data_IF_003585020821
#
_entry.id   IF_003585020821
#
_cell.length_a   1.000
_cell.length_b   1.000
_cell.length_c   1.000
_cell.angle_alpha   90.00
_cell.angle_beta   90.00
_cell.angle_gamma   90.00
#
_symmetry.space_group_name_H-M   'P 1'
#
loop_
_entity.id
_entity.type
_entity.pdbx_description
1 polymer ?
#
# COMPACT_ATOMS: atom_id res chain seq x y z
N UNK A 1 -10.01 27.80 -4.66
CA UNK A 1 -10.25 26.15 -4.78
C UNK A 1 -10.74 25.14 -4.10
N UNK A 2 -11.92 24.64 -3.50
CA UNK A 2 -12.50 24.00 -2.82
C UNK A 2 -12.49 22.73 -3.25
N UNK A 3 -12.34 21.83 -2.39
CA UNK A 3 -12.56 19.82 -2.95
C UNK A 3 -14.11 19.63 -2.54
N UNK A 4 -14.58 18.59 -3.08
CA UNK A 4 -15.98 18.02 -2.63
C UNK A 4 -15.64 17.09 -1.99
N UNK A 5 -16.58 16.45 -1.17
CA UNK A 5 -15.99 14.87 -0.32
C UNK A 5 -17.69 14.89 0.02
N UNK A 6 -18.13 13.63 -0.30
CA UNK A 6 -19.05 12.79 0.18
C UNK A 6 -18.89 11.11 0.95
N UNK A 7 -19.53 11.15 1.48
CA UNK A 7 -19.87 9.65 2.33
C UNK A 7 -20.80 8.80 1.93
N UNK A 8 -20.38 7.38 1.29
CA UNK A 8 -21.59 6.58 0.31
C UNK A 8 -22.43 6.09 1.68
N UNK A 9 -23.21 5.56 1.55
CA UNK A 9 -24.14 4.65 2.80
C UNK A 9 -23.12 3.57 3.00
N UNK A 10 -22.33 2.82 2.80
CA UNK A 10 -21.35 1.62 3.53
C UNK A 10 -20.60 2.13 4.02
N UNK A 11 -20.41 3.80 4.01
CA UNK A 11 -19.60 4.33 5.09
C UNK A 11 -17.98 4.65 3.64
N UNK A 12 -18.06 4.56 2.95
CA UNK A 12 -16.41 5.38 2.06
C UNK A 12 -16.60 6.55 1.78
N UNK A 13 -15.62 6.81 1.86
CA UNK A 13 -15.59 8.51 1.94
C UNK A 13 -14.78 8.50 0.10
N UNK A 14 -15.67 9.39 -0.46
CA UNK A 14 -15.19 10.13 -1.61
C UNK A 14 -14.60 11.23 -1.75
N UNK A 15 -13.49 11.56 -2.12
CA UNK A 15 -12.56 13.02 -2.36
C UNK A 15 -12.25 13.56 -3.63
N UNK A 16 -12.95 14.23 -3.98
CA UNK A 16 -12.66 15.20 -5.28
C UNK A 16 -11.92 16.88 -5.28
N UNK A 17 -10.81 16.96 -6.11
CA UNK A 17 -10.29 18.11 -6.63
C UNK A 17 -10.60 18.34 -7.74
N UNK A 18 -11.67 19.15 -8.46
CA UNK A 18 -11.61 19.58 -9.65
C UNK A 18 -10.60 20.39 -10.54
N UNK A 19 -9.94 20.44 -11.39
CA UNK A 19 -9.19 20.93 -12.12
C UNK A 19 -9.02 20.76 -13.76
N UNK A 20 -10.43 22.06 -14.37
CA UNK A 20 -10.70 21.39 -15.62
C UNK A 20 -9.33 22.04 -16.83
N UNK A 21 -8.68 22.78 -16.10
CA UNK A 21 -7.66 23.53 -16.93
C UNK A 21 -6.34 22.01 -17.12
N UNK A 22 -6.63 20.74 -16.56
CA UNK A 22 -5.60 19.86 -16.97
C UNK A 22 -6.44 18.43 -17.83
N UNK A 23 -5.70 18.04 -18.61
CA UNK A 23 -5.96 16.74 -19.24
C UNK A 23 -5.84 15.20 -18.59
N UNK A 24 -5.63 15.26 -17.00
CA UNK A 24 -5.37 14.28 -16.58
C UNK A 24 -5.65 14.21 -15.34
N UNK A 25 -6.11 12.73 -14.57
CA UNK A 25 -6.89 12.65 -13.46
C UNK A 25 -5.72 11.79 -12.73
N UNK A 26 -5.06 12.62 -11.51
CA UNK A 26 -4.49 11.15 -10.67
C UNK A 26 -5.75 10.26 -9.13
N UNK A 27 -6.02 9.49 -9.53
CA UNK A 27 -6.76 8.46 -9.00
C UNK A 27 -6.35 7.44 -7.66
N UNK A 28 -6.36 7.73 -6.21
CA UNK A 28 -6.00 7.03 -5.38
C UNK A 28 -6.92 6.51 -4.53
N UNK A 29 -6.99 4.92 -4.72
CA UNK A 29 -7.81 4.17 -3.16
C UNK A 29 -6.76 4.09 -1.72
N UNK A 30 -7.34 4.83 -0.87
CA UNK A 30 -6.47 5.34 0.68
C UNK A 30 -7.37 3.95 1.26
N UNK A 31 -6.31 3.26 1.83
CA UNK A 31 -7.03 2.14 3.32
C UNK A 31 -5.93 2.84 4.39
N UNK A 32 -7.13 2.94 5.32
CA UNK A 32 -6.41 3.45 6.77
C UNK A 32 -5.91 2.07 7.69
N UNK A 33 -4.99 1.52 6.69
CA UNK A 33 -4.33 0.33 7.39
C UNK A 33 -2.66 0.38 6.91
N UNK A 34 -1.85 1.01 7.72
CA UNK A 34 -0.19 0.60 7.49
C UNK A 34 0.20 -0.73 8.81
N UNK A 35 1.58 -0.28 8.89
CA UNK A 35 2.44 -0.93 9.73
C UNK A 35 2.48 -0.56 11.15
N UNK A 36 1.47 0.35 11.32
CA UNK A 36 1.50 0.28 12.89
C UNK A 36 0.32 -0.05 13.35
N UNK A 37 -0.56 -0.72 12.55
CA UNK A 37 -1.71 -1.72 12.53
C UNK A 37 -1.74 -3.12 12.77
N UNK A 38 -0.31 -3.45 12.73
CA UNK A 38 -0.14 -5.11 12.78
C UNK A 38 0.39 -5.41 14.22
N UNK A 39 0.19 -6.38 14.13
CA UNK A 39 0.50 -7.00 15.42
C UNK A 39 1.86 -7.78 15.48
N UNK A 40 2.58 -8.26 16.02
CA UNK A 40 3.84 -9.14 16.22
C UNK A 40 3.89 -10.07 15.23
N UNK A 41 2.49 -10.98 15.40
CA UNK A 41 2.76 -11.83 14.02
C UNK A 41 2.15 -11.60 12.62
N UNK A 42 1.84 -10.32 12.85
CA UNK A 42 2.01 -9.42 11.16
C UNK A 42 2.98 -8.32 10.64
N UNK A 43 4.23 -8.30 11.34
CA UNK A 43 4.69 -7.39 10.80
C UNK A 43 5.55 -7.52 9.83
N UNK A 44 4.93 -6.70 8.56
CA UNK A 44 5.21 -6.65 7.17
C UNK A 44 3.89 -7.58 6.51
N UNK A 45 3.15 -7.75 7.09
CA UNK A 45 2.13 -8.28 6.50
C UNK A 45 1.15 -7.12 5.55
N UNK A 46 1.71 -5.96 6.03
CA UNK A 46 0.31 -4.75 5.05
C UNK A 46 1.35 -4.35 4.10
N UNK A 47 2.41 -4.63 3.92
CA UNK A 47 3.62 -4.62 2.49
C UNK A 47 3.20 -5.49 1.98
N UNK A 48 3.17 -7.19 2.55
CA UNK A 48 2.83 -7.73 1.64
C UNK A 48 1.84 -8.30 0.86
N UNK A 49 0.61 -7.47 1.70
CA UNK A 49 -0.45 -7.38 0.88
C UNK A 49 -0.62 -6.25 0.06
N UNK A 50 0.02 -5.09 -0.22
CA UNK A 50 0.51 -3.91 -1.31
C UNK A 50 1.08 -5.27 -2.03
N UNK A 51 1.77 -5.84 -1.96
CA UNK A 51 2.38 -6.87 -3.42
C UNK A 51 2.03 -7.65 -4.16
N UNK A 52 0.24 -8.37 -3.16
CA UNK A 52 -0.54 -9.40 -3.33
C UNK A 52 -1.06 -8.57 -4.21
N UNK A 53 -1.76 -7.37 -4.33
CA UNK A 53 -2.76 -6.98 -4.93
C UNK A 53 -2.47 -7.07 -6.52
N UNK A 54 -1.36 -7.05 -6.95
CA UNK A 54 -0.63 -7.25 -8.33
C UNK A 54 -0.55 -8.60 -8.76
N UNK A 55 -1.02 -9.59 -7.83
CA UNK A 55 -0.56 -10.78 -8.70
C UNK A 55 -1.95 -11.55 -8.86
N UNK A 56 -2.97 -11.09 -8.96
CA UNK A 56 -4.16 -11.85 -9.89
C UNK A 56 -5.53 -11.36 -9.25
N UNK A 57 -6.34 -11.17 -9.93
CA UNK A 57 -7.75 -11.48 -8.96
C UNK A 57 -8.62 -12.63 -9.71
N UNK A 58 -9.91 -12.75 -9.45
CA UNK A 58 -10.72 -14.20 -9.84
C UNK A 58 -10.52 -13.97 -11.45
N UNK A 59 -10.64 -13.16 -12.30
CA UNK A 59 -10.71 -12.94 -13.78
C UNK A 59 -9.47 -12.61 -13.90
N UNK A 60 -7.95 -12.31 -13.65
CA UNK A 60 -6.97 -11.34 -14.39
C UNK A 60 -6.13 -11.61 -13.78
N UNK A 61 -4.96 -12.29 -14.12
CA UNK A 61 -3.24 -12.59 -14.23
C UNK A 61 -2.75 -11.23 -13.81
N UNK A 62 -1.23 -11.51 -13.35
CA UNK A 62 -0.49 -10.21 -12.74
C UNK A 62 -0.26 -9.56 -14.35
N UNK A 63 0.11 -10.12 -15.45
CA UNK A 63 0.48 -9.86 -16.80
C UNK A 63 -1.22 -8.66 -17.35
N UNK A 64 -2.44 -9.50 -17.13
CA UNK A 64 -3.70 -8.88 -17.92
C UNK A 64 -3.72 -7.47 -16.91
N UNK A 65 -3.39 -7.15 -15.38
CA UNK A 65 -3.38 -6.26 -14.76
C UNK A 65 -2.39 -5.15 -15.17
N UNK A 66 -1.34 -5.49 -15.73
CA UNK A 66 -0.43 -4.46 -16.18
C UNK A 66 -0.58 -4.22 -17.38
N UNK A 67 -1.05 -5.06 -18.19
CA UNK A 67 -1.03 -4.72 -19.53
C UNK A 67 -2.81 -4.21 -20.18
N UNK A 68 -3.32 -3.99 -18.61
CA UNK A 68 -4.90 -2.70 -18.69
C UNK A 68 -4.14 -1.06 -18.67
N UNK A 69 -3.69 -1.11 -18.01
CA UNK A 69 -3.02 -0.10 -17.01
C UNK A 69 -2.37 0.35 -18.58
N UNK A 70 -1.51 -0.33 -19.06
CA UNK A 70 -0.62 -0.02 -20.03
C UNK A 70 -1.25 0.21 -21.65
N UNK A 71 -2.27 0.05 -21.60
CA UNK A 71 -3.77 0.10 -23.11
C UNK A 71 -3.91 1.73 -22.55
N UNK A 72 -4.05 1.71 -21.46
CA UNK A 72 -4.98 3.57 -21.09
C UNK A 72 -4.00 4.28 -20.84
N UNK A 73 -2.34 4.20 -21.21
CA UNK A 73 -1.50 5.00 -21.10
C UNK A 73 -1.29 5.61 -19.50
N UNK A 74 -1.32 4.60 -18.41
CA UNK A 74 -1.70 5.08 -17.30
C UNK A 74 -0.48 4.55 -16.54
N UNK A 75 0.18 5.57 -15.83
CA UNK A 75 1.33 5.23 -14.99
C UNK A 75 0.20 4.86 -13.22
N UNK A 76 0.10 3.67 -12.98
CA UNK A 76 0.06 3.25 -11.80
C UNK A 76 1.16 2.84 -10.73
N UNK A 77 0.53 2.46 -9.59
CA UNK A 77 1.85 2.15 -8.60
C UNK A 77 0.81 1.55 -7.15
N UNK A 78 1.34 1.36 -6.11
CA UNK A 78 1.16 1.54 -4.54
C UNK A 78 2.23 1.68 -4.02
N UNK A 79 1.79 2.02 -2.42
CA UNK A 79 3.14 2.34 -1.30
C UNK A 79 1.83 1.92 -0.37
N UNK A 80 3.08 1.57 0.67
CA UNK A 80 2.98 1.40 2.07
C UNK A 80 3.56 2.11 2.90
N UNK A 81 2.99 2.89 3.92
CA UNK A 81 3.38 3.02 5.22
C UNK A 81 3.35 2.98 6.79
N UNK A 82 3.61 3.80 7.55
CA UNK A 82 3.20 3.18 8.75
C UNK A 82 1.55 3.38 8.92
N UNK A 83 1.08 4.12 8.60
CA UNK A 83 -0.35 4.49 8.96
C UNK A 83 -1.57 4.65 7.97
N UNK A 84 -0.78 4.03 6.54
CA UNK A 84 -2.43 3.71 5.31
C UNK A 84 -1.46 3.21 4.04
N UNK A 85 -2.04 2.60 3.43
CA UNK A 85 -1.98 2.10 1.90
C UNK A 85 -2.37 2.68 0.84
N UNK A 86 -1.90 2.89 -0.05
CA UNK A 86 -2.63 3.63 -1.30
C UNK A 86 -1.93 2.76 -2.11
N UNK A 87 -3.35 2.68 -3.47
CA UNK A 87 -2.81 2.15 -4.60
C UNK A 87 -3.54 3.29 -5.54
N UNK A 88 -2.45 3.48 -6.82
CA UNK A 88 -3.07 4.92 -7.30
C UNK A 88 -2.71 4.89 -9.02
N UNK A 89 -3.33 5.41 -9.84
CA UNK A 89 -3.24 5.50 -10.91
C UNK A 89 -3.23 7.11 -11.29
N UNK A 90 -2.41 7.18 -12.44
CA UNK A 90 -2.61 9.04 -13.32
C UNK A 90 -2.86 8.11 -14.71
N UNK A 91 -4.19 8.92 -15.13
CA UNK A 91 -4.15 8.97 -16.84
C UNK A 91 -4.88 10.01 -17.01
N UNK A 92 -4.98 9.81 -18.87
CA UNK A 92 -6.20 11.00 -19.02
C UNK A 92 -7.68 10.99 -19.06
N UNK A 93 -8.35 11.83 -18.80
CA UNK A 93 -9.41 12.25 -18.43
C UNK A 93 -10.52 11.53 -18.41
N UNK A 94 -10.45 11.28 -20.15
CA UNK A 94 -11.31 9.96 -20.26
C UNK A 94 -11.03 8.41 -20.19
N UNK A 95 -10.22 8.09 -19.24
CA UNK A 95 -10.06 7.07 -18.59
C UNK A 95 -10.26 6.70 -17.29
N UNK A 96 -11.21 7.19 -16.88
CA UNK A 96 -11.74 7.26 -15.14
C UNK A 96 -12.17 6.30 -14.98
N UNK A 97 -13.36 6.13 -15.59
CA UNK A 97 -13.89 4.37 -15.54
C UNK A 97 -13.47 3.40 -15.50
N UNK A 98 -12.55 3.24 -16.26
CA UNK A 98 -11.24 1.62 -16.91
C UNK A 98 -10.53 1.87 -16.17
N UNK A 99 -9.75 3.05 -15.33
CA UNK A 99 -8.76 2.97 -14.36
C UNK A 99 -9.30 2.72 -12.98
N UNK A 100 -10.32 3.41 -12.75
CA UNK A 100 -11.34 2.97 -11.29
C UNK A 100 -11.88 1.58 -11.20
N UNK A 101 -12.11 0.86 -12.31
CA UNK A 101 -13.22 -0.44 -12.36
C UNK A 101 -11.71 -1.42 -12.32
N UNK A 102 -10.68 -1.17 -12.60
CA UNK A 102 -9.49 -2.18 -13.33
C UNK A 102 -8.71 -1.90 -10.92
N UNK A 103 -8.39 -1.01 -10.29
CA UNK A 103 -7.70 -0.73 -8.83
C UNK A 103 -9.47 -1.02 -8.43
N UNK A 104 -10.89 -1.18 -8.83
CA UNK A 104 -11.19 -1.65 -7.86
C UNK A 104 -11.67 -3.13 -7.46
N UNK A 105 -11.08 -3.92 -8.98
CA UNK A 105 -10.96 -5.29 -9.07
C UNK A 105 -9.51 -5.88 -8.29
N UNK A 106 -9.06 -5.39 -8.41
CA UNK A 106 -7.42 -5.90 -7.76
C UNK A 106 -7.44 -5.47 -6.36
N UNK A 107 -8.11 -4.32 -5.76
CA UNK A 107 -8.52 -4.21 -3.99
C UNK A 107 -10.04 -4.90 -3.81
N UNK A 108 -10.40 -5.90 -4.42
CA UNK A 108 -11.66 -6.33 -3.94
C UNK A 108 -11.61 -8.01 -4.14
N UNK A 109 -11.19 -8.19 -5.50
CA UNK A 109 -11.16 -9.77 -5.81
C UNK A 109 -10.13 -10.13 -6.15
N UNK A 110 -8.85 -9.76 -5.54
CA UNK A 110 -7.56 -10.54 -5.02
C UNK A 110 -7.70 -12.16 -4.80
N UNK A 111 -7.01 -13.04 -5.48
CA UNK A 111 -7.15 -14.16 -5.20
C UNK A 111 -6.09 -14.90 -4.08
N UNK A 112 -5.24 -14.07 -3.64
CA UNK A 112 -4.35 -14.26 -2.65
C UNK A 112 -3.55 -15.98 -3.21
N UNK A 113 -3.49 -16.44 -4.17
CA UNK A 113 -2.86 -17.92 -4.51
C UNK A 113 -2.09 -18.34 -3.91
N UNK A 114 -1.68 -19.54 -3.48
CA UNK A 114 -0.56 -20.21 -3.00
C UNK A 114 0.61 -19.71 -3.54
N UNK A 115 0.84 -19.78 -4.93
CA UNK A 115 2.24 -19.88 -5.87
C UNK A 115 2.58 -18.46 -5.66
N UNK A 116 1.64 -17.67 -6.01
CA UNK A 116 1.51 -15.82 -6.05
C UNK A 116 2.34 -16.06 -4.62
N UNK A 117 2.18 -16.24 -3.28
CA UNK A 117 2.17 -15.92 -1.85
C UNK A 117 3.94 -16.66 -1.92
N UNK A 118 3.96 -17.60 -2.49
CA UNK A 118 5.30 -18.36 -2.47
C UNK A 118 6.80 -17.59 -3.22
N UNK A 119 6.15 -17.18 -3.93
CA UNK A 119 7.21 -16.04 -5.53
C UNK A 119 7.02 -15.00 -4.41
N UNK A 120 6.46 -14.09 -3.96
CA UNK A 120 6.46 -12.94 -3.48
C UNK A 120 6.83 -12.99 -2.07
N UNK A 121 6.85 -13.89 -1.44
CA UNK A 121 7.53 -14.32 -0.23
C UNK A 121 9.43 -14.12 -0.66
N UNK A 122 10.10 -14.68 -1.47
CA UNK A 122 11.54 -14.32 -1.88
C UNK A 122 11.64 -12.76 -2.52
N UNK A 123 10.64 -12.01 -2.97
CA UNK A 123 10.62 -11.18 -3.46
C UNK A 123 10.96 -9.96 -2.33
N UNK A 124 9.96 -10.34 -1.72
CA UNK A 124 9.72 -9.38 -0.30
C UNK A 124 11.21 -9.31 0.70
N UNK A 125 11.42 -10.79 0.62
CA UNK A 125 12.83 -11.57 1.68
C UNK A 125 14.07 -10.84 1.02
N UNK A 126 14.15 -10.66 -0.34
CA UNK A 126 15.12 -9.67 -0.67
C UNK A 126 15.15 -8.12 -1.11
N UNK A 127 14.01 -7.53 -1.20
CA UNK A 127 13.96 -6.25 -0.37
C UNK A 127 14.05 -6.06 0.54
N UNK A 128 13.57 -6.92 1.11
CA UNK A 128 14.52 -6.57 2.99
C UNK A 128 16.06 -6.72 2.96
N UNK A 129 16.93 -7.64 2.46
CA UNK A 129 18.10 -7.64 2.33
C UNK A 129 18.65 -6.63 1.82
N UNK A 130 18.09 -6.02 0.87
CA UNK A 130 18.67 -4.88 -0.32
C UNK A 130 18.10 -3.81 0.95
N UNK A 131 17.39 -3.04 1.66
CA UNK A 131 17.31 -2.33 2.24
C UNK A 131 18.54 -2.20 3.64
N UNK A 132 18.45 -3.37 3.91
CA UNK A 132 19.21 -3.77 5.45
C UNK A 132 20.88 -3.44 4.55
N UNK A 133 21.25 -3.42 3.59
CA UNK A 133 22.38 -3.42 2.65
C UNK A 133 22.47 -1.55 2.19
N UNK A 134 21.19 -0.74 2.45
CA UNK A 134 21.17 0.24 1.87
C UNK A 134 20.79 1.46 3.05
N UNK A 135 22.99 2.14 3.06
CA UNK A 135 22.78 2.87 4.34
C UNK A 135 21.40 4.07 4.43
N UNK A 136 21.25 4.43 3.10
CA UNK A 136 20.29 5.43 3.88
C UNK A 136 18.97 4.93 4.19
N UNK A 137 18.24 3.91 3.61
CA UNK A 137 17.08 3.18 4.11
C UNK A 137 16.81 2.59 5.55
N UNK A 138 18.83 2.16 5.37
CA UNK A 138 18.56 1.51 6.90
C UNK A 138 18.90 2.27 8.09
N UNK A 139 19.14 3.99 7.89
CA UNK A 139 19.42 4.78 9.13
C UNK A 139 17.41 5.13 9.44
N UNK A 140 16.80 5.11 8.55
CA UNK A 140 15.66 5.48 8.98
C UNK A 140 14.56 3.95 9.92
N UNK A 141 15.27 2.90 9.68
CA UNK A 141 14.43 1.66 10.47
C UNK A 141 15.59 1.73 11.89
N UNK A 142 16.92 1.83 11.62
CA UNK A 142 17.65 2.24 12.71
C UNK A 142 16.98 3.59 13.73
N UNK A 143 16.78 4.16 13.01
CA UNK A 143 16.16 5.19 14.24
C UNK A 143 14.57 5.28 14.47
N UNK A 144 13.75 4.93 13.85
CA UNK A 144 12.63 4.19 14.08
C UNK A 144 12.59 3.37 15.50
N UNK A 145 12.87 2.38 15.47
CA UNK A 145 13.38 0.96 16.01
C UNK A 145 13.81 1.45 17.34
N UNK A 146 15.15 2.34 17.18
CA UNK A 146 15.49 2.97 18.76
C UNK A 146 15.23 3.81 19.45
N UNK A 147 14.37 4.71 18.43
CA UNK A 147 13.02 6.28 19.09
C UNK A 147 11.89 5.37 19.72
N UNK A 148 11.02 4.43 18.90
CA UNK A 148 10.13 3.91 19.36
C UNK A 148 10.00 1.93 19.88
N UNK A 149 11.06 2.11 21.00
CA UNK A 149 11.28 0.16 21.38
C UNK A 149 10.04 0.29 21.57
N UNK A 150 9.89 -1.48 21.58
CA UNK A 150 8.48 -2.26 21.42
C UNK A 150 7.02 -1.31 21.58
N UNK A 151 7.47 -0.38 20.16
CA UNK A 151 5.90 0.06 20.03
C UNK A 151 5.32 0.36 18.30
N UNK A 152 4.44 -0.34 17.80
CA UNK A 152 4.49 -0.40 16.34
C UNK A 152 4.77 0.46 15.48
N UNK A 153 4.78 1.91 15.45
CA UNK A 153 6.04 2.65 14.96
C UNK A 153 7.21 2.34 15.29
N UNK A 154 7.69 1.97 15.73
CA UNK A 154 9.30 1.16 15.75
C UNK A 154 9.37 0.08 14.43
N UNK A 155 8.42 -1.16 14.39
CA UNK A 155 8.15 -2.03 13.34
C UNK A 155 8.65 -1.52 11.78
N UNK A 156 9.51 -1.97 11.59
CA UNK A 156 10.00 -1.70 9.71
C UNK A 156 8.34 -2.29 8.64
N UNK A 157 8.93 -1.29 8.27
CA UNK A 157 7.05 -1.18 6.95
C UNK A 157 7.18 -2.61 6.46
N UNK A 158 8.66 -3.02 5.90
CA UNK A 158 9.04 -4.37 4.99
C UNK A 158 8.74 -5.88 6.32
N UNK A 159 8.62 -5.29 7.27
CA UNK A 159 8.82 -6.67 8.13
C UNK A 159 10.05 -7.26 8.23
N UNK A 160 10.29 -8.51 9.06
CA UNK A 160 11.04 -9.19 9.18
C UNK A 160 11.01 -10.07 8.07
N UNK A 161 12.79 -10.59 8.08
CA UNK A 161 12.94 -11.99 6.85
C UNK A 161 11.72 -12.94 7.26
N UNK A 162 12.05 -13.39 9.00
CA UNK A 162 11.31 -14.64 10.14
C UNK A 162 10.27 -14.50 9.51
N UNK A 163 9.20 -13.54 9.29
CA UNK A 163 7.85 -13.11 9.53
C UNK A 163 7.23 -13.16 8.03
N UNK A 164 7.48 -13.11 7.34
CA UNK A 164 7.47 -12.73 5.67
C UNK A 164 7.66 -14.04 4.98
N UNK A 165 8.87 -14.46 5.71
CA UNK A 165 8.60 -16.49 5.16
C UNK A 165 7.71 -17.26 5.49
N UNK A 166 7.18 -16.78 6.30
CA UNK A 166 5.84 -17.68 7.28
C UNK A 166 4.50 -17.08 6.40
N UNK A 167 4.44 -15.95 6.02
CA UNK A 167 2.72 -15.85 5.29
C UNK A 167 2.17 -16.97 4.77
N UNK A 168 0.73 -16.85 4.86
CA UNK A 168 -0.17 -18.13 4.12
C UNK A 168 -1.33 -17.44 3.68
N UNK A 169 -2.18 -18.17 3.10
CA UNK A 169 -3.29 -17.99 2.20
C UNK A 169 -3.87 -17.22 2.88
N UNK A 170 -4.47 -17.98 4.51
CA UNK A 170 -5.10 -17.50 5.31
C UNK A 170 -4.54 -16.53 6.36
N UNK A 171 -3.22 -15.87 6.63
CA UNK A 171 -2.70 -14.34 6.53
C UNK A 171 -3.09 -13.23 5.77
N UNK A 172 -3.53 -13.91 4.51
CA UNK A 172 -3.77 -12.72 3.60
C UNK A 172 -5.05 -12.64 3.86
N UNK A 173 -6.15 -13.26 3.88
CA UNK A 173 -7.48 -13.64 3.52
C UNK A 173 -8.14 -12.62 4.83
N UNK A 174 -7.40 -13.40 6.02
CA UNK A 174 -7.76 -12.50 7.08
C UNK A 174 -7.81 -11.01 7.74
N UNK A 175 -6.59 -10.60 6.99
CA UNK A 175 -5.92 -9.50 6.91
C UNK A 175 -6.62 -8.33 5.93
N UNK A 176 -6.73 -8.95 4.33
CA UNK A 176 -7.97 -8.53 3.80
C UNK A 176 -9.21 -8.23 4.30
N UNK A 177 -9.93 -9.22 4.93
CA UNK A 177 -11.69 -8.94 5.53
C UNK A 177 -11.31 -8.17 6.87
N UNK A 178 -10.60 -7.96 7.29
CA UNK A 178 -10.29 -7.45 8.26
C UNK A 178 -10.15 -5.67 8.47
N UNK A 179 -9.26 -5.60 7.46
CA UNK A 179 -8.50 -3.90 6.97
C UNK A 179 -9.57 -3.50 5.39
N UNK A 180 -9.58 -3.96 4.52
CA UNK A 180 -9.91 -3.86 3.20
C UNK A 180 -11.77 -3.90 3.54
N UNK A 181 -12.15 -2.53 3.89
CA UNK A 181 -13.56 -2.54 4.05
C UNK A 181 -14.05 -1.38 3.78
N UNK A 182 -14.95 -0.60 3.34
CA UNK A 182 -15.31 0.49 2.96
C UNK A 182 -15.65 1.67 4.15
N UNK A 183 -15.25 1.54 5.80
CA UNK A 183 -15.37 2.35 6.78
C UNK A 183 -13.63 2.80 7.10
N UNK A 184 -12.45 1.73 5.87
CA UNK A 184 -11.74 2.17 5.79
C UNK A 184 -10.35 3.08 4.60
N UNK A 185 -12.01 2.81 3.63
CA UNK A 185 -11.67 3.74 2.11
C UNK A 185 -12.01 4.96 2.06
N UNK A 186 -11.11 5.18 1.67
CA UNK A 186 -11.15 6.67 1.22
C UNK A 186 -10.73 6.93 -0.48
N UNK A 187 -11.31 7.26 -1.15
CA UNK A 187 -11.18 7.36 -2.74
C UNK A 187 -11.16 8.46 -3.20
N UNK A 188 -9.89 9.18 -3.36
CA UNK A 188 -9.45 10.58 -3.59
C UNK A 188 -8.80 10.69 -4.78
N UNK A 189 -9.78 11.77 -5.77
CA UNK A 189 -9.22 11.86 -6.88
C UNK A 189 -8.92 13.69 -7.34
N UNK A 190 -7.95 13.96 -8.47
CA UNK A 190 -7.24 15.06 -8.49
C UNK A 190 -7.56 14.88 -10.03
N UNK A 191 -7.58 16.32 -10.61
CA UNK A 191 -7.84 16.78 -12.23
C UNK A 191 -8.89 16.93 -12.82
N UNK A 192 -8.67 16.72 -14.29
CA UNK A 192 -10.45 16.93 -15.21
C UNK A 192 -11.30 15.93 -14.97
N UNK A 193 -12.24 16.11 -13.65
CA UNK A 193 -13.33 15.17 -13.63
C UNK A 193 -14.12 16.30 -13.07
N UNK A 194 -15.42 15.57 -12.66
CA UNK A 194 -16.58 15.81 -12.16
C UNK A 194 -17.10 15.05 -10.86
N UNK A 195 -17.56 15.55 -9.57
CA UNK A 195 -17.56 15.05 -8.56
C UNK A 195 -19.13 14.16 -8.71
N UNK A 196 -19.64 14.52 -8.99
CA UNK A 196 -21.15 13.48 -9.57
C UNK A 196 -20.50 12.24 -9.68
N UNK A 197 -20.58 11.82 -10.78
CA UNK A 197 -19.82 11.12 -11.88
C UNK A 197 -19.13 9.90 -11.01
N UNK A 198 -17.63 10.50 -9.98
CA UNK A 198 -16.86 10.32 -9.57
C UNK A 198 -17.77 9.30 -8.55
N UNK A 199 -18.34 10.07 -7.67
CA UNK A 199 -19.15 9.30 -6.74
C UNK A 199 -20.02 7.98 -6.98
N UNK A 200 -20.61 8.44 -8.39
CA UNK A 200 -21.77 7.34 -8.66
C UNK A 200 -20.65 6.07 -9.05
N UNK A 201 -19.71 6.10 -9.88
CA UNK A 201 -18.73 5.01 -10.32
C UNK A 201 -18.30 4.51 -9.16
N UNK A 202 -17.86 5.27 -7.95
CA UNK A 202 -17.28 4.88 -7.23
C UNK A 202 -18.33 3.95 -6.18
N UNK A 203 -19.70 4.34 -6.16
CA UNK A 203 -20.76 3.28 -5.47
C UNK A 203 -21.40 2.19 -6.35
N UNK A 204 -20.88 2.35 -7.68
CA UNK A 204 -20.94 1.76 -8.81
C UNK A 204 -20.59 0.27 -8.54
N UNK A 205 -18.97 0.59 -8.40
CA UNK A 205 -17.71 -0.70 -8.16
C UNK A 205 -17.92 -1.42 -6.69
N UNK A 206 -17.97 -0.12 -5.62
CA UNK A 206 -17.09 -0.39 -4.38
C UNK A 206 -19.03 -0.82 -3.20
N UNK A 207 -20.15 -0.74 -3.60
CA UNK A 207 -21.13 -1.05 -3.24
C UNK A 207 -21.66 -2.23 -2.54
N UNK A 208 -20.76 -3.17 -3.20
CA UNK A 208 -20.12 -4.52 -2.54
C UNK A 208 -19.43 -4.66 -1.52
N UNK A 209 -18.29 -3.97 -1.30
CA UNK A 209 -17.37 -3.66 0.04
C UNK A 209 -18.32 -3.95 1.14
N UNK A 210 -17.84 -4.45 2.61
CA UNK A 210 -18.05 -4.75 3.38
C UNK A 210 -18.15 -3.49 3.66
N UNK A 211 -19.88 -3.18 4.36
CA UNK A 211 -19.88 -2.32 5.29
C UNK A 211 -18.85 -2.08 6.36
N UNK A 212 -18.46 -1.09 7.02
CA UNK A 212 -17.45 -1.16 8.52
C UNK A 212 -17.49 0.38 9.15
N UNK A 213 -16.91 0.22 10.41
CA UNK A 213 -16.77 1.67 11.10
C UNK A 213 -15.03 1.85 10.73
N UNK A 214 -14.92 2.76 10.70
CA UNK A 214 -13.45 3.13 10.46
C UNK A 214 -12.49 2.43 11.91
N UNK A 215 -11.77 1.43 11.67
CA UNK A 215 -10.96 0.77 12.63
C UNK A 215 -10.18 1.57 13.40
N UNK A 216 -11.07 1.39 15.15
CA UNK A 216 -10.25 2.79 15.65
C UNK A 216 -8.62 1.86 16.21
N UNK A 217 -8.03 2.54 15.80
CA UNK A 217 -6.66 2.46 15.91
C UNK A 217 -6.56 2.13 17.95
N UNK A 218 -5.66 1.95 18.25
CA UNK A 218 -4.82 1.87 20.06
C UNK A 218 -3.92 2.81 19.71
N UNK A 219 -4.61 3.99 20.38
CA UNK A 219 -3.66 5.51 20.68
C UNK A 219 -2.91 4.92 22.03
N UNK A 220 -1.44 4.27 21.69
CA UNK A 220 -0.77 4.03 22.73
C UNK A 220 0.46 5.31 22.39
N UNK A 221 0.53 5.76 23.64
CA UNK A 221 1.38 6.88 23.63
C UNK A 221 2.65 6.15 23.60
N UNK A 222 3.82 6.05 22.60
CA UNK A 222 4.83 5.43 22.26
C UNK A 222 5.76 6.15 23.74
N UNK A 223 6.33 5.02 23.91
CA UNK A 223 7.87 5.64 25.31
C UNK A 223 8.63 5.77 24.30
N UNK A 224 9.04 7.26 24.45
CA UNK A 224 10.48 7.93 23.57
C UNK A 224 12.07 7.32 24.80
N UNK A 225 12.68 6.74 23.03
CA UNK A 225 14.26 6.32 24.29
C UNK A 225 15.39 7.54 23.41
N UNK A 226 15.83 8.34 24.10
CA UNK A 226 16.69 8.85 23.26
C UNK A 226 18.23 8.00 23.65
N UNK A 227 18.96 7.81 22.70
CA UNK A 227 20.62 7.20 22.60
C UNK A 227 21.21 7.54 20.92
N UNK A 228 22.20 7.29 21.37
CA UNK A 228 23.35 7.11 20.59
C UNK A 228 23.43 5.88 19.75
N UNK A 229 23.26 5.83 18.24
CA UNK A 229 23.06 3.95 17.74
C UNK A 229 23.93 4.82 16.95
N UNK A 230 25.09 3.51 16.33
CA UNK A 230 25.89 3.64 15.43
C UNK A 230 26.04 1.99 14.79
N UNK A 231 25.81 1.78 13.42
CA UNK A 231 25.82 0.81 12.69
C UNK A 231 27.31 0.74 11.62
N UNK A 232 28.51 -0.15 11.72
CA UNK A 232 29.29 -0.11 10.95
C UNK A 232 28.93 -1.23 9.72
N UNK A 233 28.62 -0.68 8.38
CA UNK A 233 28.21 -1.43 7.13
C UNK A 233 29.85 -1.72 7.12
N UNK A 234 30.28 -3.13 7.25
CA UNK A 234 31.61 -3.16 5.88
C UNK A 234 31.57 -3.81 4.72
N UNK A 235 30.35 -3.82 4.12
CA UNK A 235 29.94 -4.52 2.69
C UNK A 235 30.02 -3.38 1.59
N UNK A 236 30.77 -2.09 1.74
CA UNK A 236 31.09 -1.43 0.85
C UNK A 236 32.27 -0.86 0.59
N UNK A 237 32.73 -2.22 -0.44
CA UNK A 237 34.62 -1.99 -0.97
C UNK A 237 34.68 -0.86 -1.75
N UNK A 238 35.25 0.75 -0.64
CA UNK A 238 35.64 1.72 -1.09
C UNK A 238 35.80 1.58 -2.69
N UNK A 239 35.86 2.41 -3.50
CA UNK A 239 36.84 2.57 -4.91
C UNK A 239 38.09 2.43 -5.02
N UNK A 240 38.80 2.68 -3.30
CA UNK A 240 39.91 2.51 -3.50
C UNK A 240 40.71 1.41 -3.33
N UNK A 241 39.59 0.44 -2.91
CA UNK A 241 39.90 -1.33 -2.84
C UNK A 241 40.06 -1.98 -3.76
N UNK A 242 39.52 -1.39 -4.94
CA UNK A 242 39.87 -2.02 -5.93
C UNK A 242 40.91 -1.58 -7.16
N UNK A 243 41.62 -0.46 -6.60
CA UNK A 243 42.98 0.21 -7.20
C UNK A 243 44.32 -0.27 -6.61
N UNK A 244 44.22 -1.10 -5.37
CA UNK A 244 45.39 -2.20 -5.09
C UNK A 244 45.66 -3.55 -5.36
N UNK A 245 44.48 -3.76 -6.67
CA UNK A 245 44.69 -5.45 -6.29
C UNK A 245 44.84 -5.69 -7.93
#
# INVERSE_FOLDING_TARGET
>A
MSYFKTILSNGLTVISYPMPSVRSVSLGLWFRVGSRDENSQQAGLTHFMEHMMFKGTSTKGPLDISMHFDKLGAEFNAFTSKEYTCYYARFVDDKLEDALSMLAEMVIDSTFTQEAIDTEREVVIEEIARSEDTPDDYVFELYNSSTFPQHPLGLPVLGTRERVGTYTHDDCVNFHQEFYHAGNLVVAAAGNLDHDNLVKLVNDYFSHLKSGVQTARKLSVPAFSAGVHSCLLYTSPSPRDYAAS
#
